data_IF_404210581648
#
_entry.id   IF_404210581648
#
_cell.length_a   1.000
_cell.length_b   1.000
_cell.length_c   1.000
_cell.angle_alpha   90.00
_cell.angle_beta   90.00
_cell.angle_gamma   90.00
#
_symmetry.space_group_name_H-M   'P 1'
#
loop_
_entity.id
_entity.type
_entity.pdbx_description
1 polymer ?
#
# COMPACT_ATOMS: atom_id res chain seq x y z
N UNK A 1 -26.29 11.40 28.56
CA UNK A 1 -25.54 11.40 29.41
C UNK A 1 -23.80 11.67 29.25
N UNK A 2 -23.14 12.70 29.72
CA UNK A 2 -21.87 12.78 29.63
C UNK A 2 -21.22 11.19 29.79
N UNK A 3 -20.22 11.15 29.49
CA UNK A 3 -18.89 10.35 29.48
C UNK A 3 -18.06 10.86 30.31
N UNK A 4 -17.73 10.14 32.23
CA UNK A 4 -17.20 11.05 33.04
C UNK A 4 -15.68 11.37 32.36
N UNK A 5 -15.02 12.21 32.30
CA UNK A 5 -13.74 12.58 31.84
C UNK A 5 -12.59 12.64 32.71
N UNK A 6 -11.69 11.34 33.18
CA UNK A 6 -10.95 11.37 34.34
C UNK A 6 -9.38 11.68 34.03
N UNK A 7 -8.78 12.30 34.93
CA UNK A 7 -7.24 13.21 34.86
C UNK A 7 -6.15 12.18 34.81
N UNK A 8 -6.61 11.02 35.41
CA UNK A 8 -6.06 9.85 35.97
C UNK A 8 -6.26 8.64 36.25
N UNK A 9 -5.65 7.76 36.04
CA UNK A 9 -6.18 6.34 36.46
C UNK A 9 -6.50 6.61 38.64
N UNK A 10 -7.79 6.20 38.85
CA UNK A 10 -8.29 5.72 39.93
C UNK A 10 -7.74 5.17 40.49
N UNK A 11 -7.91 4.67 42.05
CA UNK A 11 -7.45 3.93 42.59
C UNK A 11 -8.11 1.96 42.46
N UNK A 12 -9.48 2.63 42.34
CA UNK A 12 -10.16 1.26 41.84
C UNK A 12 -10.03 0.55 40.10
N UNK A 13 -9.96 1.72 39.69
CA UNK A 13 -9.27 1.84 38.21
C UNK A 13 -7.93 0.54 38.58
N UNK A 14 -7.02 1.03 39.16
CA UNK A 14 -5.51 0.45 39.36
C UNK A 14 -5.97 -0.94 40.06
N UNK A 15 -6.82 -0.64 40.71
CA UNK A 15 -7.64 -2.30 41.56
C UNK A 15 -7.97 -3.82 40.42
N UNK A 16 -8.35 -2.66 39.25
CA UNK A 16 -9.41 -3.85 38.05
C UNK A 16 -7.70 -4.09 37.23
N UNK A 17 -7.18 -3.09 36.61
CA UNK A 17 -6.55 -3.44 35.25
C UNK A 17 -5.08 -3.14 36.37
N UNK A 18 -4.58 -3.44 37.19
CA UNK A 18 -3.15 -3.82 38.07
C UNK A 18 -2.84 -2.37 38.19
N UNK A 19 -0.98 -2.53 38.69
CA UNK A 19 -0.65 -1.16 39.21
C UNK A 19 0.37 -0.56 37.57
N UNK A 20 0.67 0.11 37.54
CA UNK A 20 1.80 0.98 36.24
C UNK A 20 2.58 -0.33 35.81
N UNK A 21 2.86 -0.33 34.95
CA UNK A 21 3.53 -1.03 34.36
C UNK A 21 4.85 -0.32 33.81
N UNK A 22 5.84 -1.10 33.73
CA UNK A 22 7.15 -0.75 33.17
C UNK A 22 7.17 -1.17 31.88
N UNK A 23 7.83 -0.01 30.96
CA UNK A 23 7.56 -0.11 29.09
C UNK A 23 8.68 -1.62 28.69
N UNK A 24 7.36 -2.21 27.80
CA UNK A 24 7.70 -3.52 27.15
C UNK A 24 9.87 -2.64 26.10
N UNK A 25 10.18 -3.64 26.43
CA UNK A 25 11.20 -3.31 25.26
C UNK A 25 11.37 -4.25 24.03
N UNK A 26 11.26 -4.31 23.03
CA UNK A 26 11.89 -5.39 21.83
C UNK A 26 13.31 -4.88 21.37
N UNK A 27 13.70 -5.91 21.22
CA UNK A 27 15.09 -6.02 20.08
C UNK A 27 14.09 -6.46 18.95
N UNK A 28 14.97 -5.91 17.58
CA UNK A 28 13.87 -6.12 16.25
C UNK A 28 15.19 -6.36 15.29
N UNK A 29 15.14 -7.06 13.87
CA UNK A 29 15.73 -6.64 12.84
C UNK A 29 14.44 -6.30 11.53
N UNK A 30 15.05 -6.17 10.57
CA UNK A 30 14.32 -5.63 9.50
C UNK A 30 14.62 -6.52 8.21
N UNK A 31 13.48 -6.79 7.73
CA UNK A 31 13.68 -7.63 6.51
C UNK A 31 13.09 -6.81 5.43
N UNK A 32 13.72 -6.62 4.03
CA UNK A 32 13.45 -5.83 2.78
C UNK A 32 13.37 -7.27 1.66
N UNK A 33 12.17 -6.63 1.38
CA UNK A 33 11.68 -7.59 0.08
C UNK A 33 11.21 -6.20 -1.21
N UNK A 34 11.60 -6.63 -1.91
CA UNK A 34 11.58 -5.79 -3.32
C UNK A 34 11.22 -6.48 -4.16
N UNK A 35 10.39 -5.74 -5.52
CA UNK A 35 9.68 -6.30 -6.79
C UNK A 35 10.86 -6.82 -7.79
N UNK A 36 10.74 -8.09 -8.18
CA UNK A 36 9.20 -8.59 -8.67
C UNK A 36 9.17 -9.72 -6.91
N UNK A 37 9.30 -9.32 -5.79
CA UNK A 37 9.17 -10.23 -4.64
C UNK A 37 9.34 -11.99 -4.75
N UNK A 38 10.34 -12.32 -5.70
CA UNK A 38 10.61 -13.63 -5.74
C UNK A 38 11.44 -14.10 -4.30
N UNK A 39 10.25 -14.77 -3.15
CA UNK A 39 11.37 -14.73 -1.96
C UNK A 39 10.94 -15.89 -1.76
N UNK A 40 11.17 -17.18 -0.91
CA UNK A 40 10.79 -18.28 -0.92
C UNK A 40 9.51 -18.27 0.54
N UNK A 41 9.14 -17.33 1.27
CA UNK A 41 8.58 -16.77 2.36
C UNK A 41 7.33 -16.01 1.63
N UNK A 42 7.32 -15.11 0.49
CA UNK A 42 6.34 -14.85 -0.32
C UNK A 42 5.98 -15.20 -1.13
N UNK A 43 4.13 -14.99 -0.88
CA UNK A 43 3.03 -15.00 -1.71
C UNK A 43 2.59 -13.87 -2.49
N UNK A 44 2.70 -14.04 -4.01
CA UNK A 44 2.01 -12.65 -4.71
C UNK A 44 0.83 -13.18 -5.80
N UNK A 45 -0.66 -12.67 -5.85
CA UNK A 45 -1.48 -13.08 -6.29
C UNK A 45 -2.26 -11.56 -6.92
N UNK A 46 -3.14 -11.58 -7.90
CA UNK A 46 -4.12 -10.89 -8.92
C UNK A 46 -3.59 -9.88 -9.04
N UNK A 47 -2.24 -9.60 -9.87
CA UNK A 47 -1.97 -8.75 -10.58
C UNK A 47 -1.94 -8.37 -11.94
N UNK A 48 -1.65 -7.21 -12.62
CA UNK A 48 -2.13 -7.40 -14.12
C UNK A 48 -1.02 -7.18 -14.67
N UNK A 49 0.23 -6.57 -14.57
CA UNK A 49 1.50 -6.70 -14.96
C UNK A 49 2.72 -6.64 -14.06
N UNK A 50 3.73 -6.85 -14.27
CA UNK A 50 5.50 -6.81 -13.84
C UNK A 50 5.77 -5.98 -14.72
N UNK A 51 6.41 -4.69 -13.94
CA UNK A 51 6.68 -3.76 -15.33
C UNK A 51 8.33 -3.86 -14.76
N UNK A 52 9.44 -3.38 -15.19
CA UNK A 52 11.12 -3.25 -15.26
C UNK A 52 11.25 -2.08 -14.11
N UNK A 53 9.89 -1.03 -14.53
CA UNK A 53 10.49 0.18 -13.85
C UNK A 53 9.19 0.35 -12.88
N UNK A 54 8.26 0.31 -12.92
CA UNK A 54 7.08 0.40 -12.05
C UNK A 54 7.26 -0.43 -10.94
N UNK A 55 7.45 -1.91 -10.52
CA UNK A 55 7.33 -3.00 -10.22
C UNK A 55 6.09 -4.37 -10.59
N UNK A 56 5.49 -4.27 -9.21
CA UNK A 56 4.20 -5.12 -9.93
C UNK A 56 2.82 -4.19 -9.53
N UNK A 57 2.13 -4.22 -10.47
CA UNK A 57 0.62 -3.85 -10.40
C UNK A 57 -0.12 -4.72 -9.84
N UNK A 58 -0.49 -4.39 -8.74
CA UNK A 58 -1.65 -5.56 -8.41
C UNK A 58 -3.35 -4.58 -8.65
N UNK A 59 -3.72 -5.72 -9.12
CA UNK A 59 -5.72 -5.32 -8.74
C UNK A 59 -5.78 -4.99 -7.64
N UNK A 60 -6.97 -3.58 -8.34
CA UNK A 60 -7.04 -2.99 -6.71
C UNK A 60 -8.11 -3.78 -5.84
N UNK A 61 -8.37 -3.74 -4.56
CA UNK A 61 -8.86 -4.64 -3.76
C UNK A 61 -8.58 -6.20 -3.48
N UNK A 62 -8.40 -6.75 -4.57
CA UNK A 62 -8.35 -7.95 -4.57
C UNK A 62 -6.92 -8.65 -4.81
N UNK A 63 -6.03 -8.05 -5.49
CA UNK A 63 -4.58 -7.83 -5.21
C UNK A 63 -3.75 -8.26 -4.38
N UNK A 64 -2.67 -8.67 -3.88
CA UNK A 64 -2.06 -9.11 -3.02
C UNK A 64 -1.09 -9.78 -2.38
N UNK A 65 0.24 -9.15 -1.77
CA UNK A 65 1.36 -9.54 -1.50
C UNK A 65 1.77 -9.86 0.37
N UNK A 66 1.54 -11.73 0.27
CA UNK A 66 1.73 -12.10 1.69
C UNK A 66 3.23 -12.49 2.01
N UNK A 67 3.67 -12.05 3.06
CA UNK A 67 4.96 -12.11 3.59
C UNK A 67 4.70 -13.34 4.76
N UNK A 68 5.28 -14.37 4.90
CA UNK A 68 5.21 -15.44 6.23
C UNK A 68 6.35 -15.41 6.70
N UNK A 69 7.03 -14.85 7.64
CA UNK A 69 8.40 -14.47 8.76
C UNK A 69 8.07 -15.66 9.83
N UNK A 70 9.58 -16.14 10.22
CA UNK A 70 9.57 -17.80 11.15
C UNK A 70 9.41 -16.38 12.28
N UNK A 71 9.72 -15.34 12.82
CA UNK A 71 9.45 -14.44 13.83
C UNK A 71 8.30 -13.27 13.61
N UNK A 72 7.83 -13.21 14.73
CA UNK A 72 6.46 -11.72 15.09
C UNK A 72 7.00 -10.83 14.64
N UNK A 73 6.08 -10.65 13.55
CA UNK A 73 6.13 -8.99 12.81
C UNK A 73 5.37 -8.27 13.62
N UNK A 74 6.38 -7.14 13.95
CA UNK A 74 5.58 -5.85 14.90
C UNK A 74 5.06 -4.47 14.08
N UNK A 75 5.57 -4.56 12.90
CA UNK A 75 5.36 -3.76 12.31
C UNK A 75 5.65 -3.81 10.62
N UNK A 76 5.07 -3.17 9.72
CA UNK A 76 5.30 -3.12 7.78
C UNK A 76 5.42 -2.01 7.54
N UNK A 77 6.34 -1.34 6.62
CA UNK A 77 6.65 -0.80 6.00
C UNK A 77 5.88 -0.97 4.21
N UNK A 78 5.11 -0.13 3.89
CA UNK A 78 4.64 -0.18 2.14
C UNK A 78 5.04 0.72 1.64
N UNK A 79 6.10 1.01 0.57
CA UNK A 79 6.82 1.44 -0.28
C UNK A 79 6.09 1.26 -1.83
N UNK A 80 5.20 2.24 -2.18
CA UNK A 80 4.30 1.92 -2.82
C UNK A 80 3.81 3.29 -4.18
N UNK A 81 2.97 3.00 -5.18
CA UNK A 81 2.43 4.47 -5.95
C UNK A 81 1.55 3.86 -7.06
N UNK A 82 0.37 4.97 -6.68
CA UNK A 82 -0.87 4.83 -7.69
C UNK A 82 -0.38 5.20 -9.11
N UNK A 83 -1.15 4.51 -10.18
CA UNK A 83 -1.55 5.11 -11.57
C UNK A 83 -2.46 6.19 -11.71
N UNK A 84 -3.17 6.51 -10.53
CA UNK A 84 -4.37 7.53 -9.95
C UNK A 84 -3.86 7.99 -8.84
N UNK A 85 -4.26 9.34 -8.39
CA UNK A 85 -4.43 9.77 -6.97
C UNK A 85 -4.78 8.59 -6.36
N UNK A 86 -5.33 9.60 -4.93
CA UNK A 86 -5.98 8.44 -3.55
C UNK A 86 -5.66 7.19 -3.66
N UNK A 87 -4.54 6.87 -3.61
CA UNK A 87 -4.01 5.47 -3.27
C UNK A 87 -4.35 5.15 -1.57
N UNK A 88 -4.03 3.70 -1.50
CA UNK A 88 -4.12 3.29 -0.82
C UNK A 88 -3.41 1.69 -0.38
N UNK A 89 -3.22 1.50 0.87
CA UNK A 89 -2.52 0.59 1.74
C UNK A 89 -3.03 -0.54 2.26
N UNK A 90 -3.70 -1.85 2.31
CA UNK A 90 -4.50 -1.88 3.78
C UNK A 90 -3.47 -3.09 3.99
N UNK A 91 -2.72 -3.41 5.17
CA UNK A 91 -1.74 -4.21 5.92
C UNK A 91 -3.21 -5.34 6.77
N UNK A 92 -3.10 -6.86 6.79
CA UNK A 92 -3.97 -7.01 7.60
C UNK A 92 -3.01 -8.78 8.11
N UNK A 93 -3.81 -9.36 9.05
CA UNK A 93 -3.23 -10.56 9.49
C UNK A 93 -3.76 -11.30 10.48
N UNK A 94 -4.74 -12.06 9.40
CA UNK A 94 -6.12 -13.03 9.68
C UNK A 94 -5.26 -14.29 9.92
N UNK A 95 -5.48 -15.18 10.98
CA UNK A 95 -5.22 -16.45 10.87
C UNK A 95 -6.21 -17.58 9.96
N UNK A 96 -5.38 -18.66 9.92
CA UNK A 96 -5.96 -19.39 9.22
C UNK A 96 -7.65 -19.73 9.17
N UNK A 97 -8.32 -19.06 8.16
CA UNK A 97 -9.68 -19.55 7.89
C UNK A 97 -10.79 -17.56 8.59
N UNK A 98 -9.79 -17.02 9.28
CA UNK A 98 -10.12 -16.08 9.62
C UNK A 98 -10.47 -14.72 8.69
N UNK A 99 -11.50 -13.96 9.11
CA UNK A 99 -11.80 -12.92 8.00
C UNK A 99 -12.59 -11.33 8.76
N UNK A 100 -12.88 -10.97 8.03
CA UNK A 100 -13.56 -9.77 8.78
C UNK A 100 -15.13 -10.02 8.91
N UNK A 101 -15.75 -11.18 8.34
CA UNK A 101 -16.89 -11.90 8.30
C UNK A 101 -17.06 -12.48 9.27
N UNK A 102 -16.32 -12.94 9.92
CA UNK A 102 -16.25 -14.14 10.88
C UNK A 102 -15.29 -14.16 12.38
N UNK A 103 -14.82 -12.73 12.33
CA UNK A 103 -14.49 -12.54 13.89
C UNK A 103 -15.17 -12.13 14.42
N UNK A 104 -15.12 -13.11 15.24
CA UNK A 104 -16.18 -13.03 16.42
C UNK A 104 -15.38 -12.86 17.84
N UNK A 105 -15.72 -11.58 18.30
CA UNK A 105 -14.95 -10.70 19.86
C UNK A 105 -13.65 -10.50 19.70
N UNK A 106 -13.03 -10.23 18.90
CA UNK A 106 -11.58 -10.10 18.02
C UNK A 106 -11.44 -8.65 18.00
N UNK A 107 -10.21 -8.10 18.10
CA UNK A 107 -9.68 -6.87 17.60
C UNK A 107 -9.57 -7.23 16.48
N UNK A 108 -10.16 -5.79 15.48
CA UNK A 108 -9.91 -6.22 13.81
C UNK A 108 -8.26 -6.33 13.25
N UNK A 109 -8.15 -7.15 12.79
CA UNK A 109 -6.76 -7.67 12.30
C UNK A 109 -6.20 -6.80 11.05
N UNK A 110 -6.54 -5.79 10.78
CA UNK A 110 -6.74 -5.01 9.53
C UNK A 110 -6.40 -3.46 9.71
N UNK A 111 -5.54 -2.58 8.97
CA UNK A 111 -5.27 -1.72 8.91
C UNK A 111 -5.42 -0.89 7.54
N UNK A 112 -5.68 0.63 7.15
CA UNK A 112 -5.68 1.16 5.80
C UNK A 112 -5.53 2.59 5.97
N UNK A 113 -4.49 2.89 5.47
CA UNK A 113 -3.95 3.93 5.05
C UNK A 113 -4.53 4.25 3.35
N UNK A 114 -4.75 5.43 3.87
CA UNK A 114 -5.51 5.99 2.73
C UNK A 114 -4.87 7.55 2.08
N UNK A 115 -5.40 8.00 0.86
CA UNK A 115 -5.32 9.31 0.22
C UNK A 115 -3.82 9.09 0.23
N UNK A 116 -3.13 8.26 -0.37
CA UNK A 116 -1.49 8.08 -0.81
C UNK A 116 -1.37 8.88 -2.28
N UNK A 117 -1.06 9.96 -2.44
CA UNK A 117 -0.74 10.51 -3.47
C UNK A 117 0.31 10.47 -4.15
N UNK A 118 1.18 9.80 -4.18
CA UNK A 118 2.63 9.74 -4.70
C UNK A 118 2.01 8.52 -6.20
N UNK A 119 2.77 9.17 -7.29
CA UNK A 119 2.15 8.48 -8.39
C UNK A 119 3.59 8.22 -9.16
N UNK A 120 3.67 6.81 -9.82
CA UNK A 120 4.57 6.35 -10.38
C UNK A 120 5.06 7.30 -12.29
N UNK A 121 6.06 6.57 -12.51
CA UNK A 121 5.82 7.29 -14.16
C UNK A 121 4.57 7.11 -14.85
N UNK A 122 4.07 7.91 -15.63
CA UNK A 122 2.72 8.25 -16.00
C UNK A 122 3.14 7.56 -17.78
N UNK A 123 2.22 6.65 -18.02
CA UNK A 123 2.34 6.29 -19.28
C UNK A 123 2.81 7.06 -20.82
N UNK A 124 3.03 8.57 -20.13
CA UNK A 124 3.60 9.75 -20.97
C UNK A 124 5.36 9.60 -20.94
N UNK A 125 5.65 9.21 -19.79
CA UNK A 125 7.12 8.98 -19.52
C UNK A 125 7.87 7.63 -19.83
N UNK A 126 6.94 6.56 -19.83
CA UNK A 126 7.09 5.22 -20.92
C UNK A 126 6.97 5.16 -22.03
N UNK A 127 5.77 6.27 -22.86
CA UNK A 127 5.74 6.29 -24.64
C UNK A 127 6.99 6.92 -25.00
N UNK A 128 7.31 8.13 -23.71
CA UNK A 128 8.74 8.71 -24.58
C UNK A 128 10.11 8.14 -23.92
N UNK A 129 10.00 7.13 -23.48
CA UNK A 129 11.26 5.98 -23.36
C UNK A 129 11.42 4.71 -24.15
N UNK A 130 9.93 4.81 -25.24
CA UNK A 130 9.74 3.53 -25.81
C UNK A 130 9.13 2.24 -25.07
N UNK A 131 9.32 2.31 -23.80
CA UNK A 131 9.03 1.12 -23.34
C UNK A 131 7.82 -0.04 -23.91
N UNK A 132 7.01 0.42 -24.71
CA UNK A 132 6.27 0.07 -25.22
C UNK A 132 5.69 -0.10 -26.51
N UNK A 133 7.01 -1.10 -27.38
CA UNK A 133 6.86 -1.00 -28.64
C UNK A 133 5.55 -1.22 -29.47
N UNK A 134 5.47 0.10 -30.80
CA UNK A 134 4.13 -0.16 -31.54
C UNK A 134 3.42 1.20 -30.67
N UNK A 135 3.40 1.31 -29.80
CA UNK A 135 2.15 2.22 -28.86
C UNK A 135 2.45 3.74 -29.70
N UNK A 136 1.61 4.66 -29.62
CA UNK A 136 1.52 5.82 -29.92
C UNK A 136 1.07 6.84 -29.00
N UNK A 137 1.80 8.03 -29.05
CA UNK A 137 0.89 8.75 -27.97
C UNK A 137 -0.77 9.13 -28.55
N UNK A 138 -0.89 9.19 -29.86
CA UNK A 138 -2.52 9.44 -30.47
C UNK A 138 -3.19 8.13 -29.92
N UNK A 139 -2.52 6.90 -29.62
CA UNK A 139 -3.31 5.57 -29.19
C UNK A 139 -4.00 5.70 -27.55
N UNK A 140 -2.87 6.75 -26.90
CA UNK A 140 -3.47 7.14 -25.54
C UNK A 140 -4.20 8.07 -25.14
N UNK A 141 -3.72 9.53 -25.56
CA UNK A 141 -4.44 10.40 -25.81
C UNK A 141 -4.45 11.29 -27.53
N UNK A 142 -5.89 11.61 -28.08
CA UNK A 142 -5.77 12.32 -29.07
C UNK A 142 -4.73 13.64 -29.45
N UNK A 143 -5.21 14.50 -28.46
CA UNK A 143 -4.36 15.68 -28.29
C UNK A 143 -3.04 15.65 -28.18
N UNK A 144 -2.21 14.69 -27.29
CA UNK A 144 -0.95 14.41 -27.65
C UNK A 144 -0.03 14.06 -29.08
N UNK A 145 0.73 14.77 -29.08
CA UNK A 145 1.22 14.51 -30.78
C UNK A 145 2.03 14.29 -31.07
N UNK A 146 3.30 14.90 -29.66
CA UNK A 146 4.57 14.87 -29.78
C UNK A 146 5.29 14.98 -28.53
N UNK A 147 6.59 14.40 -28.29
CA UNK A 147 7.35 13.58 -26.94
C UNK A 147 7.23 15.13 -26.13
N UNK A 148 7.31 16.32 -27.17
CA UNK A 148 6.92 17.81 -26.43
C UNK A 148 5.88 18.35 -25.62
N UNK A 149 5.11 17.93 -26.37
CA UNK A 149 3.21 17.73 -25.67
C UNK A 149 3.28 16.94 -24.31
N UNK A 150 3.88 15.72 -24.70
CA UNK A 150 3.86 14.81 -23.63
C UNK A 150 4.79 15.18 -22.09
N UNK A 151 5.90 16.06 -22.62
CA UNK A 151 6.97 16.37 -21.42
C UNK A 151 6.04 17.97 -21.05
N UNK A 152 5.09 18.68 -21.68
CA UNK A 152 4.52 19.60 -21.52
C UNK A 152 3.52 19.38 -19.80
N UNK A 153 2.77 18.11 -20.45
CA UNK A 153 2.06 17.64 -19.56
C UNK A 153 2.47 16.96 -18.08
N UNK A 154 3.67 16.39 -18.18
CA UNK A 154 4.85 16.41 -17.52
C UNK A 154 5.49 17.50 -16.32
N UNK A 155 5.90 18.10 -17.20
CA UNK A 155 6.53 19.53 -16.82
C UNK A 155 6.07 20.79 -16.15
N UNK A 156 4.47 20.92 -16.09
CA UNK A 156 3.96 21.47 -14.94
C UNK A 156 4.36 20.78 -13.97
N UNK A 157 3.98 19.86 -13.67
CA UNK A 157 4.04 18.90 -12.35
C UNK A 157 2.93 18.40 -12.43
N UNK A 158 1.67 18.52 -13.34
CA UNK A 158 0.12 18.35 -12.80
C UNK A 158 -0.66 17.92 -14.30
N UNK A 159 -0.96 16.34 -13.93
CA UNK A 159 -1.92 15.96 -14.66
C UNK A 159 -3.51 16.19 -14.32
N UNK A 160 -4.21 16.39 -15.19
CA UNK A 160 -5.37 16.79 -14.51
C UNK A 160 -5.37 17.86 -13.66
N UNK A 161 -4.68 18.51 -13.69
CA UNK A 161 -4.50 19.68 -12.00
C UNK A 161 -4.26 19.35 -11.23
N UNK A 162 -3.34 17.89 -10.65
CA UNK A 162 -3.33 16.67 -9.76
C UNK A 162 -0.96 16.88 -10.10
N UNK A 163 -0.47 17.30 -9.14
CA UNK A 163 0.87 17.49 -8.81
C UNK A 163 1.65 15.71 -9.38
N UNK A 164 2.02 15.93 -10.68
CA UNK A 164 2.87 14.99 -10.58
C UNK A 164 4.37 14.92 -10.33
N UNK A 165 4.52 15.13 -9.43
CA UNK A 165 5.66 14.67 -8.13
C UNK A 165 5.76 13.13 -8.34
N UNK A 166 7.37 12.78 -8.88
CA UNK A 166 7.30 11.26 -8.94
C UNK A 166 7.74 11.07 -7.46
N UNK A 167 6.66 9.98 -6.43
CA UNK A 167 7.18 10.19 -5.41
C UNK A 167 6.85 8.54 -5.14
N UNK A 168 7.36 8.04 -4.32
CA UNK A 168 6.37 6.47 -3.66
C UNK A 168 6.04 7.23 -2.40
N UNK A 169 4.86 6.40 -1.89
CA UNK A 169 4.25 6.88 -1.11
C UNK A 169 4.80 5.72 0.08
N UNK A 170 5.29 6.59 1.56
CA UNK A 170 5.69 4.78 2.56
C UNK A 170 4.21 5.07 3.47
N UNK A 171 3.71 3.74 3.29
CA UNK A 171 2.89 3.92 4.38
C UNK A 171 3.14 2.71 5.51
N UNK A 172 2.89 3.47 6.90
CA UNK A 172 3.47 2.64 7.91
C UNK A 172 2.40 1.87 8.46
N UNK A 173 2.81 0.61 9.00
CA UNK A 173 1.46 -0.27 9.85
C UNK A 173 2.34 -0.73 11.03
N UNK A 174 1.37 -0.75 12.16
CA UNK A 174 1.51 -0.88 13.50
C UNK A 174 0.95 -2.06 13.42
N UNK A 175 1.57 -3.59 13.93
CA UNK A 175 0.97 -4.67 14.10
C UNK A 175 0.67 -4.82 15.82
N UNK A 176 -0.51 -4.91 16.04
CA UNK A 176 -0.67 -5.49 17.77
C UNK A 176 -0.26 -6.27 18.15
N UNK A 177 0.02 -6.46 19.25
CA UNK A 177 0.37 -7.69 20.42
C UNK A 177 -1.33 -8.61 20.24
N UNK A 178 -1.50 -9.78 19.92
CA UNK A 178 -0.13 -10.72 20.12
C UNK A 178 0.01 -10.31 18.16
N UNK A 179 1.90 -10.40 18.13
CA UNK A 179 2.27 -10.34 16.79
C UNK A 179 2.09 -11.18 15.94
N UNK A 180 1.69 -11.32 14.85
CA UNK A 180 1.64 -12.27 14.01
C UNK A 180 3.08 -12.31 12.96
N UNK A 181 2.76 -13.76 12.51
CA UNK A 181 3.94 -14.25 11.94
C UNK A 181 3.66 -13.98 10.23
N UNK A 182 2.24 -13.77 9.71
CA UNK A 182 2.19 -13.64 8.41
C UNK A 182 0.94 -12.37 8.64
N UNK A 183 1.24 -11.47 7.40
CA UNK A 183 1.08 -10.38 7.35
C UNK A 183 0.71 -10.56 5.56
N UNK A 184 -0.59 -9.95 5.19
CA UNK A 184 -1.36 -9.63 3.55
C UNK A 184 -1.32 -8.20 3.52
N UNK A 185 -0.38 -7.28 2.45
CA UNK A 185 -0.79 -6.29 1.94
C UNK A 185 -1.67 -6.43 0.58
N UNK A 186 -2.67 -5.02 0.90
CA UNK A 186 -3.51 -4.99 -0.14
C UNK A 186 -3.18 -3.90 -0.60
N UNK A 187 -3.92 -3.51 -1.75
CA UNK A 187 -3.22 -1.78 -2.36
C UNK A 187 -4.12 -1.33 -3.65
N UNK A 188 -4.39 -0.40 -4.03
CA UNK A 188 -5.17 0.26 -5.28
C UNK A 188 -5.55 1.53 -4.83
N UNK A 189 -6.04 2.43 -6.07
CA UNK A 189 -6.63 3.60 -5.76
C UNK A 189 -7.93 3.58 -6.06
N UNK A 190 -8.63 4.83 -5.03
CA UNK A 190 -9.93 4.98 -4.96
C UNK A 190 -10.42 5.66 -6.20
N UNK A 191 -9.87 6.20 -6.75
CA UNK A 191 -10.48 6.97 -9.04
C UNK A 191 -9.77 5.95 -9.47
N UNK A 192 -10.72 6.04 -10.51
CA UNK A 192 -10.38 5.37 -11.77
C UNK A 192 -9.24 5.42 -12.63
N UNK A 193 -8.45 4.61 -12.88
CA UNK A 193 -7.26 4.54 -13.53
C UNK A 193 -8.08 4.58 -15.33
N UNK A 194 -6.97 5.49 -16.25
CA UNK A 194 -7.33 5.75 -17.41
C UNK A 194 -9.06 5.85 -17.78
N UNK A 195 -9.68 6.78 -17.25
CA UNK A 195 -10.89 7.44 -17.49
C UNK A 195 -11.18 7.75 -18.71
N UNK A 196 -12.63 6.85 -19.03
CA UNK A 196 -13.32 6.94 -20.25
C UNK A 196 -12.62 6.44 -21.66
N UNK A 197 -11.97 5.38 -21.12
CA UNK A 197 -10.73 4.32 -22.09
C UNK A 197 -11.39 2.91 -22.01
N UNK A 198 -10.96 2.86 -22.75
CA UNK A 198 -11.46 1.12 -23.54
C UNK A 198 -10.47 -0.23 -22.09
N UNK A 199 -9.51 1.01 -21.57
CA UNK A 199 -8.36 0.51 -20.63
C UNK A 199 -8.88 0.84 -18.93
N UNK A 200 -10.02 0.85 -18.97
CA UNK A 200 -10.50 2.33 -17.53
C UNK A 200 -10.43 1.43 -16.49
N UNK A 201 -9.81 1.82 -15.31
CA UNK A 201 -10.24 0.27 -14.30
C UNK A 201 -10.75 0.95 -13.28
N UNK A 202 -11.68 0.86 -12.21
CA UNK A 202 -12.33 0.81 -11.11
C UNK A 202 -12.52 -0.22 -9.73
N UNK A 203 -11.75 0.21 -8.46
CA UNK A 203 -11.09 0.78 -7.89
C UNK A 203 -9.69 0.97 -9.16
N UNK A 204 -8.75 1.95 -8.88
CA UNK A 204 -7.63 1.86 -10.54
C UNK A 204 -6.28 1.08 -9.73
N UNK A 205 -5.47 1.22 -10.49
CA UNK A 205 -4.22 0.11 -9.75
C UNK A 205 -3.25 0.78 -8.83
N UNK A 206 -2.61 0.17 -8.32
CA UNK A 206 -1.37 0.29 -7.20
C UNK A 206 -0.17 -0.63 -7.65
N UNK A 207 0.85 0.22 -7.66
CA UNK A 207 2.36 -0.67 -7.60
C UNK A 207 2.94 -0.47 -6.56
N UNK A 208 3.31 -1.77 -5.92
CA UNK A 208 4.34 -1.80 -4.85
C UNK A 208 5.32 -2.44 -5.32
N UNK A 209 6.49 -1.53 -4.56
CA UNK A 209 8.10 -1.55 -4.91
C UNK A 209 8.71 -2.25 -3.94
N UNK A 210 8.56 -2.04 -2.07
CA UNK A 210 9.34 -2.61 -0.96
C UNK A 210 8.49 -2.59 0.03
N UNK A 211 8.53 -4.21 0.35
CA UNK A 211 8.03 -3.83 1.97
C UNK A 211 8.98 -4.37 2.44
N UNK A 212 8.69 -3.59 3.75
CA UNK A 212 10.12 -3.94 5.10
C UNK A 212 9.23 -4.52 6.13
N UNK A 213 9.73 -5.86 6.72
CA UNK A 213 9.02 -6.24 8.08
C UNK A 213 9.90 -5.94 8.56
N UNK A 214 9.36 -5.28 9.89
CA UNK A 214 10.24 -5.21 11.15
C UNK A 214 9.58 -6.92 12.18
N UNK A 215 11.00 -7.15 12.70
CA UNK A 215 10.24 -8.62 13.35
C UNK A 215 10.85 -8.49 14.45
N UNK A 216 10.48 -9.14 15.64
CA UNK A 216 11.07 -9.05 17.33
C UNK A 216 12.33 -10.54 16.96
N UNK A 217 13.45 -10.43 17.53
CA UNK A 217 14.80 -11.15 17.02
C UNK A 217 14.72 -12.25 17.94
#
# INVERSE_FOLDING_TARGET
MGLPLFKTFTEEQLKQFGPARDCEVLSTERHVYTTPFVYKNVEVGDFYEIDPTKGIEFKADTGFLTIKENKPIVAVNVVGSGCAPKGYNICEWWSEGETIDNMKNQLVKRQRVDNLNGTHPSIWVQLMMGTFPGLKFKDVDPDIKSPVDAMKKLSDGYYEGLYLGFYENTAVFRVGSPYPKQVTVRCGCKVPEDPSTRMERYPGDYAIRVVETIVIK
#
